data_IF_969369347873
#
_entry.id   IF_969369347873
#
_cell.length_a   1.000
_cell.length_b   1.000
_cell.length_c   1.000
_cell.angle_alpha   90.00
_cell.angle_beta   90.00
_cell.angle_gamma   90.00
#
_symmetry.space_group_name_H-M   'P 1'
#
loop_
_entity.id
_entity.type
_entity.pdbx_description
1 polymer ?
#
# COMPACT_ATOMS: atom_id res chain seq x y z
N UNK A 1 -24.52 1.56 0.55
CA UNK A 1 -23.34 1.09 1.52
C UNK A 1 -22.04 0.83 0.37
N UNK A 2 -20.52 1.27 0.73
CA UNK A 2 -19.79 0.27 0.24
C UNK A 2 -19.33 -0.64 0.66
N UNK A 3 -19.36 -1.79 -0.30
CA UNK A 3 -18.80 -3.14 0.49
C UNK A 3 -17.33 -3.07 0.46
N UNK A 4 -16.98 -3.31 2.02
CA UNK A 4 -15.86 -3.79 2.43
C UNK A 4 -15.06 -5.45 2.37
N UNK A 5 -14.17 -5.35 1.71
CA UNK A 5 -13.70 -6.55 1.12
C UNK A 5 -12.90 -7.18 1.90
N UNK A 6 -12.64 -8.33 2.84
CA UNK A 6 -11.60 -8.21 3.83
C UNK A 6 -10.80 -9.16 2.69
N UNK A 7 -9.04 -9.28 3.16
CA UNK A 7 -7.94 -9.63 2.87
C UNK A 7 -6.83 -10.01 3.37
N UNK A 8 -6.72 -11.49 3.25
CA UNK A 8 -6.25 -12.26 4.11
C UNK A 8 -4.60 -11.59 3.61
N UNK A 9 -3.34 -11.02 4.65
CA UNK A 9 -2.19 -10.76 4.37
C UNK A 9 -1.08 -12.05 5.08
N UNK A 10 -0.41 -12.53 4.24
CA UNK A 10 0.13 -13.25 4.99
C UNK A 10 1.90 -12.79 5.03
N UNK A 11 2.55 -12.21 6.24
CA UNK A 11 3.79 -11.69 6.83
C UNK A 11 4.70 -12.84 7.24
N UNK A 12 6.19 -12.60 6.74
CA UNK A 12 7.05 -13.46 7.95
C UNK A 12 6.98 -12.54 9.76
N UNK A 13 7.71 -13.87 10.45
CA UNK A 13 7.41 -13.25 11.62
C UNK A 13 8.05 -11.80 11.80
N UNK A 14 9.19 -11.85 11.32
CA UNK A 14 9.84 -10.47 11.08
C UNK A 14 8.95 -8.92 10.62
N UNK A 15 8.41 -9.13 10.00
CA UNK A 15 7.17 -8.20 9.21
C UNK A 15 6.34 -7.90 9.78
N UNK A 16 5.75 -8.97 10.77
CA UNK A 16 4.73 -9.13 11.48
C UNK A 16 5.23 -8.47 13.03
N UNK A 17 6.11 -8.51 13.40
CA UNK A 17 6.84 -7.83 14.64
C UNK A 17 7.33 -6.95 14.37
N UNK A 18 7.70 -6.03 12.98
CA UNK A 18 7.94 -4.92 12.69
C UNK A 18 6.53 -3.83 12.78
N UNK A 19 5.86 -4.65 11.90
CA UNK A 19 4.41 -4.02 11.54
C UNK A 19 3.73 -3.66 12.98
N UNK A 20 3.69 -4.84 14.33
CA UNK A 20 2.98 -4.90 15.50
C UNK A 20 3.68 -3.39 16.24
N UNK A 21 5.46 -3.41 16.17
CA UNK A 21 6.03 -2.41 16.73
C UNK A 21 5.51 -1.09 16.64
N UNK A 22 5.65 -1.15 15.22
CA UNK A 22 4.87 0.14 14.67
C UNK A 22 3.70 0.61 15.00
N UNK A 23 2.44 -0.23 14.76
CA UNK A 23 1.32 -0.31 15.16
C UNK A 23 1.30 0.68 16.50
N UNK A 24 2.21 0.03 17.79
CA UNK A 24 1.95 -0.11 19.02
C UNK A 24 3.02 1.28 19.07
N UNK A 25 3.63 1.83 18.64
CA UNK A 25 4.35 3.07 18.71
C UNK A 25 3.38 4.39 18.17
N UNK A 26 2.76 3.87 17.22
CA UNK A 26 1.94 5.11 16.68
C UNK A 26 0.88 5.20 17.20
N UNK A 27 0.12 3.89 17.72
CA UNK A 27 -0.89 4.08 18.68
C UNK A 27 -2.24 3.71 17.43
N UNK A 28 -1.98 3.57 16.28
CA UNK A 28 -2.57 3.32 15.21
C UNK A 28 -3.15 1.70 15.12
N UNK A 29 -4.21 1.15 14.46
CA UNK A 29 -4.42 -0.31 14.35
C UNK A 29 -3.29 -0.75 13.32
N UNK A 30 -2.76 -2.10 12.68
CA UNK A 30 -2.08 -2.74 12.14
C UNK A 30 -2.46 -2.95 10.76
N UNK A 31 -4.14 -2.82 10.50
CA UNK A 31 -5.09 -2.81 9.74
C UNK A 31 -4.96 -0.98 9.14
N UNK A 32 -4.68 -0.09 9.46
CA UNK A 32 -4.90 0.59 9.45
C UNK A 32 -3.57 1.43 8.67
N UNK A 33 -2.24 1.12 9.09
CA UNK A 33 -0.72 1.05 8.40
C UNK A 33 -1.09 0.06 7.40
N UNK A 34 -1.12 -0.85 7.05
CA UNK A 34 -1.37 -1.78 5.84
C UNK A 34 -1.96 -0.75 5.10
N UNK A 35 -3.08 -0.32 5.41
CA UNK A 35 -4.07 0.65 4.14
C UNK A 35 -3.30 1.40 3.82
N UNK A 36 -2.62 2.26 4.66
CA UNK A 36 -1.83 2.69 4.23
C UNK A 36 -0.43 2.82 3.34
N UNK A 37 0.16 1.43 3.47
CA UNK A 37 0.83 1.17 3.20
C UNK A 37 0.86 1.26 1.52
N UNK A 38 -0.25 0.08 1.12
CA UNK A 38 -1.07 -0.23 -0.21
C UNK A 38 -1.70 0.83 -0.59
N UNK A 39 -1.76 1.92 0.19
CA UNK A 39 -2.42 3.22 -0.68
C UNK A 39 -1.11 3.69 -1.85
N UNK A 40 0.08 3.80 -0.62
CA UNK A 40 1.21 4.40 -1.14
C UNK A 40 1.66 4.17 -1.80
N UNK A 41 1.45 2.40 -2.07
CA UNK A 41 2.52 1.45 -3.48
C UNK A 41 1.43 1.27 -4.77
N UNK A 42 0.25 1.75 -4.36
CA UNK A 42 -0.78 1.72 -5.36
C UNK A 42 -0.64 2.98 -6.17
N UNK A 43 -0.48 4.05 -5.02
CA UNK A 43 -0.46 5.69 -5.70
C UNK A 43 1.35 5.81 -6.63
N UNK A 44 2.45 5.26 -6.60
CA UNK A 44 3.63 5.30 -7.04
C UNK A 44 3.50 4.13 -8.05
N UNK A 45 2.79 3.09 -7.95
CA UNK A 45 2.56 2.54 -8.95
C UNK A 45 1.52 2.69 -10.30
N UNK A 46 0.69 3.80 -9.92
CA UNK A 46 -0.29 4.50 -11.16
C UNK A 46 0.75 5.56 -11.46
N UNK A 47 1.67 6.70 -10.74
CA UNK A 47 2.66 7.72 -11.59
C UNK A 47 3.38 6.91 -12.41
N UNK A 48 4.20 5.97 -12.08
CA UNK A 48 5.02 5.53 -13.38
C UNK A 48 4.16 4.63 -14.33
N UNK A 49 2.88 4.08 -13.93
CA UNK A 49 2.09 3.81 -15.26
C UNK A 49 1.47 5.35 -16.42
N UNK A 50 1.83 6.06 -15.60
CA UNK A 50 1.10 7.38 -16.01
C UNK A 50 2.32 8.45 -17.15
N UNK A 51 3.62 8.38 -16.27
CA UNK A 51 4.69 8.62 -17.05
C UNK A 51 5.08 7.70 -18.28
N UNK A 52 4.81 6.84 -18.24
CA UNK A 52 5.31 5.47 -19.52
C UNK A 52 4.31 5.97 -20.52
N UNK A 53 2.87 6.60 -20.15
CA UNK A 53 2.22 6.50 -21.33
C UNK A 53 1.87 7.98 -21.35
N UNK A 54 2.62 8.92 -20.92
CA UNK A 54 2.36 10.62 -21.36
C UNK A 54 3.82 10.20 -22.43
N UNK A 55 5.24 9.27 -22.36
CA UNK A 55 6.62 9.59 -23.01
C UNK A 55 5.94 9.18 -24.67
N UNK A 56 5.24 7.58 -24.02
CA UNK A 56 4.63 7.36 -25.67
C UNK A 56 3.68 7.79 -26.42
N UNK A 57 2.91 9.02 -26.40
CA UNK A 57 2.38 9.67 -26.76
C UNK A 57 3.06 11.00 -27.62
N UNK A 58 4.44 11.54 -26.64
CA UNK A 58 4.98 12.54 -27.35
C UNK A 58 6.00 12.05 -28.14
N UNK A 59 6.47 10.69 -28.68
CA UNK A 59 7.36 10.28 -29.54
C UNK A 59 6.41 9.44 -30.83
N UNK A 60 5.07 9.28 -30.51
CA UNK A 60 4.03 9.50 -31.55
C UNK A 60 3.74 9.74 -32.57
#
# INVERSE_FOLDING_TARGET
MRKMHKLLIVLEDSQYEALRKLAFEKRLSMSFIIRKLLDSYFDAANDIKREDNQERKKNG
#
